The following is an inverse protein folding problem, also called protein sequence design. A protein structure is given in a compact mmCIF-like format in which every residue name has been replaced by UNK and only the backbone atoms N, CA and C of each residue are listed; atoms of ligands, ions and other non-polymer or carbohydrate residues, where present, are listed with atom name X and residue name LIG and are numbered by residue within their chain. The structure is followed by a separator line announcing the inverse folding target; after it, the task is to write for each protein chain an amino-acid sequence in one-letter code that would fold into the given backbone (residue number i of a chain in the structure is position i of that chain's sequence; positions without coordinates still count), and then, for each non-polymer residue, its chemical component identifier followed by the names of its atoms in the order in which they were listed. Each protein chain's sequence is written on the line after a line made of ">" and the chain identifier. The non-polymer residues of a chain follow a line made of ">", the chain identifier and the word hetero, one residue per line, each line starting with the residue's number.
data_IF_727266381000
#
_entry.id   IF_727266381000
#
_cell.length_a   1.000
_cell.length_b   1.000
_cell.length_c   1.000
_cell.angle_alpha   90.00
_cell.angle_beta   90.00
_cell.angle_gamma   90.00
#
_symmetry.space_group_name_H-M   'P 1'
#
loop_
_entity.id
_entity.type
_entity.pdbx_description
1 polymer ?
#
# COMPACT_ATOMS: atom_id res chain seq x y z
N UNK A 1 -27.06 4.05 -9.86
CA UNK A 1 -26.40 4.91 -8.43
C UNK A 1 -24.89 5.25 -9.08
N UNK A 2 -24.25 6.22 -9.26
CA UNK A 2 -23.04 6.46 -9.56
C UNK A 2 -22.22 6.02 -8.56
N UNK A 3 -21.46 5.23 -8.50
CA UNK A 3 -20.57 5.24 -6.88
C UNK A 3 -19.50 5.99 -7.30
N UNK A 4 -19.26 7.46 -6.35
CA UNK A 4 -17.96 7.90 -6.65
C UNK A 4 -17.17 7.43 -5.57
N UNK A 5 -15.58 7.09 -5.95
CA UNK A 5 -14.77 6.93 -5.16
C UNK A 5 -13.93 8.42 -4.77
N UNK A 6 -13.81 8.25 -3.74
CA UNK A 6 -13.26 9.07 -2.64
C UNK A 6 -11.77 8.92 -3.09
N UNK A 7 -10.55 9.88 -2.83
CA UNK A 7 -9.01 9.43 -2.99
C UNK A 7 -8.75 8.63 -1.72
N UNK A 8 -9.31 8.47 -0.89
CA UNK A 8 -8.93 7.19 0.16
C UNK A 8 -9.29 5.91 -0.27
N UNK A 9 -10.49 5.89 -1.24
CA UNK A 9 -11.00 4.30 -1.64
C UNK A 9 -9.84 4.06 -2.48
N UNK A 10 -9.84 5.07 -4.02
CA UNK A 10 -8.87 5.06 -4.80
C UNK A 10 -7.15 4.21 -4.16
N UNK A 11 -6.99 5.13 -2.47
CA UNK A 11 -5.57 4.71 -2.50
C UNK A 11 -5.27 3.19 -1.65
N UNK A 12 -6.52 2.97 -1.07
CA UNK A 12 -6.54 2.24 -0.61
C UNK A 12 -6.57 0.77 -1.63
N UNK A 13 -7.59 0.61 -2.98
CA UNK A 13 -7.16 -0.42 -4.01
C UNK A 13 -5.58 -0.12 -4.56
N UNK A 14 -4.95 0.97 -4.78
CA UNK A 14 -4.23 0.96 -5.12
C UNK A 14 -2.82 0.15 -4.21
N UNK A 15 -2.95 0.42 -2.98
CA UNK A 15 -2.28 -0.55 -1.66
C UNK A 15 -2.57 -2.26 -2.30
N UNK A 16 -4.01 -2.52 -2.32
CA UNK A 16 -4.28 -4.05 -2.26
C UNK A 16 -3.77 -4.66 -3.55
N UNK A 17 -3.75 -3.83 -4.67
CA UNK A 17 -3.32 -3.87 -5.99
C UNK A 17 -2.08 -4.73 -5.88
N UNK A 18 -1.28 -3.59 -5.37
CA UNK A 18 0.70 -3.60 -5.50
C UNK A 18 0.64 -4.28 -4.33
N UNK A 19 -0.12 -4.55 -3.09
CA UNK A 19 0.49 -5.93 -2.34
C UNK A 19 0.30 -7.60 -3.09
N UNK A 20 -1.19 -7.78 -3.91
CA UNK A 20 -1.48 -8.45 -4.71
C UNK A 20 -0.27 -9.08 -5.32
N UNK A 21 0.17 -7.97 -6.23
CA UNK A 21 1.17 -8.10 -7.28
C UNK A 21 2.86 -8.55 -6.96
N UNK A 22 2.97 -7.82 -5.23
CA UNK A 22 4.03 -8.16 -5.13
C UNK A 22 3.79 -9.76 -4.02
N UNK A 23 2.93 -10.14 -3.90
CA UNK A 23 2.98 -11.38 -3.45
C UNK A 23 2.59 -12.59 -5.02
N UNK A 24 2.04 -11.92 -6.05
CA UNK A 24 2.22 -12.69 -7.28
C UNK A 24 2.99 -12.94 -7.67
N UNK A 25 3.67 -11.92 -8.41
CA UNK A 25 5.40 -11.73 -9.18
C UNK A 25 6.35 -11.52 -8.45
N UNK A 26 6.17 -12.24 -7.22
CA UNK A 26 7.42 -11.73 -6.12
C UNK A 26 8.89 -12.43 -6.69
N UNK A 27 8.52 -13.73 -7.92
CA UNK A 27 9.59 -14.46 -8.52
C UNK A 27 10.04 -13.03 -9.84
N UNK A 28 9.28 -12.04 -9.97
CA UNK A 28 9.40 -11.39 -11.48
C UNK A 28 8.61 -11.50 -12.24
N UNK A 29 8.14 -10.28 -12.72
CA UNK A 29 7.78 -10.36 -14.15
C UNK A 29 8.21 -10.86 -15.74
N UNK A 30 8.10 -11.70 -16.13
CA UNK A 30 8.35 -12.25 -17.41
C UNK A 30 7.94 -12.49 -18.36
N UNK A 31 8.56 -12.96 -19.16
CA UNK A 31 7.51 -13.77 -20.63
C UNK A 31 8.05 -14.78 -21.04
N UNK A 32 7.72 -16.12 -21.12
CA UNK A 32 8.10 -16.63 -22.34
C UNK A 32 8.50 -16.98 -23.58
N UNK A 33 9.79 -17.23 -23.67
CA UNK A 33 9.94 -16.70 -25.57
C UNK A 33 10.26 -18.44 -25.91
N UNK A 34 9.43 -19.40 -25.46
CA UNK A 34 10.07 -21.08 -25.89
C UNK A 34 10.64 -21.45 -25.40
N UNK A 35 11.71 -21.08 -25.23
CA UNK A 35 13.44 -21.78 -24.63
C UNK A 35 13.69 -21.32 -23.49
N UNK A 36 13.42 -19.94 -22.79
CA UNK A 36 13.88 -20.35 -21.72
C UNK A 36 13.13 -18.96 -20.90
N UNK A 37 12.31 -18.82 -19.86
CA UNK A 37 11.56 -17.71 -18.84
C UNK A 37 12.44 -16.36 -18.93
N UNK A 38 12.41 -15.63 -19.62
CA UNK A 38 12.84 -14.14 -19.72
C UNK A 38 11.85 -13.22 -18.36
N UNK A 39 12.75 -13.14 -17.16
CA UNK A 39 12.47 -12.11 -16.44
C UNK A 39 12.54 -10.56 -16.68
N UNK A 40 11.74 -9.80 -17.05
CA UNK A 40 11.51 -8.20 -17.57
C UNK A 40 12.26 -7.48 -16.27
N UNK A 41 11.42 -7.75 -15.26
CA UNK A 41 12.00 -7.59 -14.12
C UNK A 41 12.12 -8.53 -12.53
N UNK A 42 13.60 -8.56 -12.45
CA UNK A 42 13.28 -9.47 -10.96
C UNK A 42 13.27 -8.51 -10.07
N UNK A 43 11.87 -9.02 -9.38
CA UNK A 43 11.23 -9.03 -7.66
C UNK A 43 12.19 -8.99 -6.73
N UNK A 44 13.76 -8.59 -6.82
CA UNK A 44 14.30 -9.32 -5.53
C UNK A 44 13.21 -8.70 -4.24
N UNK A 45 12.80 -10.04 -3.21
CA UNK A 45 11.55 -10.48 -2.46
C UNK A 45 12.98 -10.35 -1.41
N UNK A 46 13.50 -9.68 -0.31
CA UNK A 46 14.64 -9.72 0.27
C UNK A 46 14.03 -11.38 1.47
N UNK A 47 12.92 -11.80 0.97
CA UNK A 47 12.52 -13.47 1.78
C UNK A 47 10.67 -12.84 2.21
N UNK A 48 11.07 -13.97 3.64
CA UNK A 48 9.53 -14.30 4.09
C UNK A 48 8.93 -12.69 4.85
N UNK A 49 10.03 -11.95 5.07
CA UNK A 49 9.17 -10.21 5.81
C UNK A 49 8.68 -9.66 5.12
N UNK A 50 9.41 -9.27 3.62
CA UNK A 50 8.24 -8.50 2.38
C UNK A 50 7.37 -9.11 2.33
N UNK A 51 6.96 -10.62 2.22
CA UNK A 51 5.27 -11.41 1.89
C UNK A 51 4.85 -11.03 2.72
N UNK A 52 5.25 -10.93 4.30
CA UNK A 52 3.89 -10.84 5.31
C UNK A 52 3.86 -9.51 5.67
N UNK A 53 4.67 -8.75 5.11
CA UNK A 53 4.61 -6.95 4.76
C UNK A 53 3.59 -6.83 3.62
N UNK A 54 3.77 -7.36 2.75
CA UNK A 54 2.55 -6.84 1.72
C UNK A 54 1.06 -7.61 2.23
N UNK A 55 1.39 -8.90 2.51
CA UNK A 55 0.26 -9.49 2.88
C UNK A 55 -0.63 -9.30 3.54
N UNK A 56 -0.08 -8.05 4.34
CA UNK A 56 -0.47 -7.28 5.95
C UNK A 56 -1.20 -6.04 5.51
N UNK A 57 -0.25 -5.39 4.92
CA UNK A 57 -0.75 -4.52 4.28
C UNK A 57 -2.00 -4.23 3.32
N UNK A 58 -2.15 -5.24 2.27
CA UNK A 58 -3.32 -5.84 1.39
C UNK A 58 -4.12 -6.45 1.90
N UNK A 59 -4.56 -7.39 3.03
CA UNK A 59 -5.40 -7.54 3.97
C UNK A 59 -6.21 -5.83 4.61
N UNK A 60 -5.67 -5.69 5.39
CA UNK A 60 -5.58 -4.25 6.03
C UNK A 60 -6.43 -3.53 4.87
N UNK A 61 -5.60 -3.05 3.72
CA UNK A 61 -6.39 -2.16 2.68
C UNK A 61 -7.66 -2.51 2.28
N UNK A 62 -8.26 -3.88 2.19
CA UNK A 62 -9.33 -4.48 1.57
C UNK A 62 -10.04 -4.21 2.76
N UNK A 63 -9.92 -4.62 4.23
CA UNK A 63 -10.68 -4.28 5.16
C UNK A 63 -11.58 -3.24 5.32
N UNK A 64 -10.42 -2.21 5.03
CA UNK A 64 -10.55 -0.83 5.46
C UNK A 64 -11.42 -0.21 4.44
N UNK A 65 -11.05 -0.47 3.35
CA UNK A 65 -11.86 -0.55 1.62
C UNK A 65 -13.42 -1.13 1.90
N UNK A 66 -13.59 -1.75 2.10
CA UNK A 66 -15.00 -2.28 2.31
C UNK A 66 -15.55 -1.64 3.62
N UNK A 67 -14.91 -1.15 4.25
CA UNK A 67 -15.52 -0.37 5.56
C UNK A 67 -15.97 1.39 5.18
N UNK A 68 -14.79 1.58 4.23
CA UNK A 68 -15.09 3.03 4.16
C UNK A 68 -16.11 2.91 3.12
N UNK A 69 -16.58 2.26 2.23
CA UNK A 69 -17.55 2.34 0.99
C UNK A 69 -19.03 2.64 2.18
N UNK A 70 -19.27 1.72 3.17
CA UNK A 70 -20.40 1.99 3.55
C UNK A 70 -20.19 3.40 5.22
N UNK A 71 -19.20 3.90 5.20
CA UNK A 71 -18.98 4.90 6.06
C UNK A 71 -18.48 6.53 5.37
N UNK A 72 -20.04 7.83 5.98
CA UNK A 72 -19.77 8.44 5.14
C UNK A 72 -18.71 9.74 5.83
N UNK A 73 -18.03 9.35 7.42
CA UNK A 73 -16.72 9.95 7.71
C UNK A 73 -15.56 9.01 7.64
N UNK A 74 -15.36 8.97 6.35
CA UNK A 74 -14.35 8.40 5.80
C UNK A 74 -12.87 8.27 6.81
N UNK A 75 -12.43 9.65 6.57
CA UNK A 75 -11.08 10.63 7.11
C UNK A 75 -11.02 9.75 9.16
N UNK A 76 -12.00 9.00 9.78
CA UNK A 76 -12.02 8.35 11.11
C UNK A 76 -11.76 6.88 10.63
N UNK A 77 -11.86 5.96 9.59
CA UNK A 77 -11.70 5.08 8.86
C UNK A 77 -10.22 5.18 8.65
N UNK A 78 -10.00 5.79 7.93
CA UNK A 78 -8.67 6.21 7.39
C UNK A 78 -7.73 6.58 8.69
N UNK A 79 -7.90 6.97 9.91
CA UNK A 79 -7.21 7.24 11.29
C UNK A 79 -6.58 5.88 11.74
N UNK A 80 -7.81 4.81 11.67
CA UNK A 80 -7.62 3.42 12.45
C UNK A 80 -7.08 2.68 11.17
N UNK A 81 -7.22 2.76 9.80
CA UNK A 81 -6.56 2.09 9.01
C UNK A 81 -5.04 2.66 8.84
N UNK A 82 -4.73 3.69 9.11
CA UNK A 82 -3.20 3.68 9.18
C UNK A 82 -2.19 3.30 10.34
N UNK A 83 -3.04 2.91 11.75
CA UNK A 83 -2.27 2.32 12.30
C UNK A 83 -1.98 0.61 11.87
N UNK A 84 -3.13 0.11 11.35
CA UNK A 84 -2.49 -1.22 10.63
C UNK A 84 -1.72 -1.22 9.32
N UNK A 85 -1.91 -0.48 8.23
CA UNK A 85 -0.98 0.12 7.57
C UNK A 85 0.04 0.35 7.81
N UNK A 86 0.52 1.61 8.94
CA UNK A 86 2.08 1.32 9.05
C UNK A 86 2.56 0.32 10.19
N UNK A 87 1.86 -0.28 10.58
CA UNK A 87 2.40 -1.30 11.61
C UNK A 87 2.77 -2.14 10.43
N UNK A 88 2.74 -2.96 9.73
CA UNK A 88 2.96 -3.83 8.99
C UNK A 88 4.30 -2.98 8.30
N UNK A 89 4.66 -2.10 7.77
CA UNK A 89 5.80 -1.68 7.77
C UNK A 89 6.74 -1.47 8.68
N UNK A 90 6.35 -1.68 9.69
CA UNK A 90 7.51 -1.77 11.11
C UNK A 90 8.28 -3.69 10.83
N UNK A 91 7.60 -4.35 10.30
CA UNK A 91 7.84 -5.91 10.01
C UNK A 91 9.07 -6.00 9.77
N UNK A 92 9.21 -5.58 7.59
CA UNK A 92 10.70 -5.69 7.40
C UNK A 92 11.15 -4.35 8.40
N UNK A 93 12.69 -4.92 8.33
CA UNK A 93 13.84 -4.32 9.05
C UNK A 93 14.14 -2.64 8.23
N UNK A 94 13.89 -2.08 8.37
CA UNK A 94 14.12 -0.29 7.94
C UNK A 94 15.35 -0.45 6.99
N UNK A 95 15.90 -1.73 6.91
CA UNK A 95 17.14 -1.34 5.58
C UNK A 95 16.90 -2.16 4.20
N UNK A 96 15.90 -2.89 4.18
CA UNK A 96 15.55 -3.99 3.45
C UNK A 96 15.11 -3.17 1.64
N UNK A 97 13.56 -3.02 2.39
CA UNK A 97 12.89 -2.21 1.41
C UNK A 97 13.13 -1.01 0.60
N UNK A 98 14.02 -0.27 1.31
CA UNK A 98 14.47 1.16 0.06
C UNK A 98 15.50 0.30 -0.81
N UNK A 99 16.53 -0.74 -0.01
CA UNK A 99 17.66 -1.74 -1.04
C UNK A 99 16.81 -2.22 -2.00
N UNK A 100 16.06 -2.94 -1.65
CA UNK A 100 14.80 -3.32 -2.78
C UNK A 100 14.37 -2.65 -3.94
N UNK A 101 14.00 -1.33 -3.03
CA UNK A 101 13.26 -0.41 -4.55
C UNK A 101 14.03 -0.07 -5.66
N UNK A 102 15.38 0.39 -4.55
CA UNK A 102 16.41 1.09 -5.34
C UNK A 102 17.35 -0.50 -6.26
N UNK A 103 16.99 -1.32 -6.33
CA UNK A 103 17.28 -2.42 -7.06
C UNK A 103 16.18 -2.55 -8.12
N UNK A 104 15.04 -1.77 -8.08
CA UNK A 104 14.12 -1.56 -9.39
C UNK A 104 12.95 -2.73 -8.80
N UNK A 105 12.46 -2.98 -7.78
CA UNK A 105 11.16 -3.03 -7.21
C UNK A 105 10.16 -1.66 -7.18
N UNK A 106 9.56 -1.65 -8.59
CA UNK A 106 8.54 -0.73 -8.28
C UNK A 106 7.09 -0.26 -8.00
N UNK A 107 7.08 -2.42 -7.64
CA UNK A 107 5.64 -2.14 -7.46
C UNK A 107 5.73 -1.70 -5.61
N UNK A 108 7.07 -2.41 -5.12
CA UNK A 108 6.96 -1.65 -3.96
C UNK A 108 7.22 -0.27 -3.57
N UNK A 109 7.58 0.59 -4.65
CA UNK A 109 7.80 1.49 -4.79
C UNK A 109 6.47 2.35 -4.49
N UNK A 110 5.41 1.99 -5.38
CA UNK A 110 3.70 2.24 -5.81
C UNK A 110 2.98 1.57 -4.32
N UNK A 111 3.42 0.89 -3.77
CA UNK A 111 3.00 0.39 -2.48
C UNK A 111 3.17 1.95 -1.41
N UNK A 112 4.50 1.75 -1.23
CA UNK A 112 5.09 2.74 -0.15
C UNK A 112 4.76 4.08 -0.80
N UNK A 113 4.50 4.14 -1.99
CA UNK A 113 4.02 5.84 -2.32
C UNK A 113 2.67 5.89 -1.86
N UNK A 114 1.42 4.92 -1.97
CA UNK A 114 0.31 5.78 -1.75
C UNK A 114 0.15 5.31 -0.33
N UNK A 115 1.01 4.69 0.21
CA UNK A 115 0.75 4.61 1.80
C UNK A 115 1.81 5.81 2.21
N UNK A 116 2.11 6.63 1.72
CA UNK A 116 2.97 8.08 2.25
C UNK A 116 1.86 9.06 2.00
N UNK A 117 1.20 8.65 0.81
CA UNK A 117 0.34 9.42 0.37
C UNK A 117 -1.55 9.23 1.44
N UNK A 118 -1.81 8.43 2.16
CA UNK A 118 -2.93 7.85 2.86
C UNK A 118 -2.73 9.24 4.32
N UNK A 119 -1.02 8.85 4.51
CA UNK A 119 -0.20 9.59 5.86
C UNK A 119 -0.85 10.83 5.74
N UNK A 120 -0.06 11.52 4.37
CA UNK A 120 -0.05 12.64 3.98
C UNK A 120 -1.89 13.46 3.93
N UNK A 121 -2.85 13.07 4.05
CA UNK A 121 -4.63 13.05 3.89
C UNK A 121 -4.69 12.87 5.10
N UNK A 122 -4.19 11.94 5.95
CA UNK A 122 -4.61 12.03 7.65
C UNK A 122 -3.97 13.48 7.88
N UNK A 123 -2.60 13.37 8.11
CA UNK A 123 -2.05 14.78 8.70
C UNK A 123 -2.51 16.24 8.51
N UNK A 124 -2.52 16.04 7.07
CA UNK A 124 -3.91 17.13 6.26
C UNK A 124 -4.83 17.77 7.39
N UNK A 125 -5.79 16.84 7.52
CA UNK A 125 -7.11 16.63 7.92
C UNK A 125 -7.11 16.99 9.25
N UNK A 126 -6.11 16.54 10.27
CA UNK A 126 -5.40 16.68 11.46
C UNK A 126 -5.63 18.37 11.69
N UNK A 127 -4.42 18.65 10.81
CA UNK A 127 -3.76 20.29 10.87
C UNK A 127 -5.42 21.17 10.52
N UNK A 128 -6.23 20.68 9.73
CA UNK A 128 -7.40 21.58 9.67
C UNK A 128 -8.32 21.35 10.82
N UNK A 129 -8.36 19.96 11.66
CA UNK A 129 -8.93 19.90 12.50
C UNK A 129 -8.93 20.76 13.65
N UNK A 130 -7.34 21.31 13.60
CA UNK A 130 -6.61 21.63 14.77
C UNK A 130 -7.02 23.36 14.57
N UNK A 131 -6.96 24.02 13.68
CA UNK A 131 -6.95 25.38 12.65
C UNK A 131 -8.62 25.47 12.81
N UNK A 132 -9.25 24.75 13.05
CA UNK A 132 -10.86 24.89 13.45
C UNK A 132 -11.14 24.94 14.38
N UNK A 133 -10.49 24.27 15.65
CA UNK A 133 -10.94 23.95 17.27
C UNK A 133 -10.35 25.27 17.66
N UNK A 134 -9.04 25.93 17.36
CA UNK A 134 -8.14 27.23 18.05
C UNK A 134 -8.61 28.71 17.20
N UNK A 135 -9.36 28.60 16.32
CA UNK A 135 -9.77 30.05 15.75
C UNK A 135 -11.20 29.76 15.25
#
# INVERSE_FOLDING_TARGET
>A
MKIHFSIIEFLYLVILITSYLFLYHSTGLGYDDGLEFRYVTELHSSGSDDDAFAFLAGTSALFFFLISIFVKRKYYVLGIALIFINFSFIIPQMGDYFTTIENGNFILLFLVSAAILLNILFVRRVILYIKNALF
#
